data_IF_562303834249
#
_entry.id   IF_562303834249
#
_cell.length_a   1.000
_cell.length_b   1.000
_cell.length_c   1.000
_cell.angle_alpha   90.00
_cell.angle_beta   90.00
_cell.angle_gamma   90.00
#
_symmetry.space_group_name_H-M   'P 1'
#
loop_
_entity.id
_entity.type
_entity.pdbx_description
1 polymer ?
#
# COMPACT_ATOMS: atom_id res chain seq x y z
N UNK A 1 30.65 1.65 -18.57
CA UNK A 1 28.90 1.96 -18.82
C UNK A 1 28.77 1.94 -16.97
N UNK A 2 28.56 2.83 -16.46
CA UNK A 2 28.06 3.78 -14.96
C UNK A 2 26.89 3.16 -14.48
N UNK A 3 26.64 2.24 -13.81
CA UNK A 3 25.10 2.11 -13.02
C UNK A 3 25.00 3.26 -12.29
N UNK A 4 24.15 4.19 -12.23
CA UNK A 4 23.82 5.18 -11.37
C UNK A 4 23.37 4.27 -10.01
N UNK A 5 24.23 4.70 -9.39
CA UNK A 5 23.69 4.65 -7.54
C UNK A 5 23.12 5.54 -6.92
N UNK A 6 21.86 6.03 -8.15
CA UNK A 6 20.98 6.79 -7.33
C UNK A 6 20.04 6.51 -5.87
N UNK A 7 20.67 6.40 -4.76
CA UNK A 7 19.50 5.70 -3.57
C UNK A 7 18.38 5.83 -4.07
N UNK A 8 17.44 4.95 -4.15
CA UNK A 8 15.97 4.24 -4.21
C UNK A 8 15.96 4.51 -2.59
N UNK A 9 15.31 5.86 -2.57
CA UNK A 9 14.72 5.59 -0.57
C UNK A 9 13.93 4.09 -0.63
N UNK A 10 14.40 3.55 0.65
CA UNK A 10 13.81 2.58 1.22
C UNK A 10 12.27 2.43 1.48
N UNK A 11 11.40 1.97 0.30
CA UNK A 11 10.02 1.94 0.72
C UNK A 11 9.43 1.26 1.02
N UNK A 12 8.85 0.92 2.36
CA UNK A 12 7.97 0.70 3.21
C UNK A 12 7.38 -0.30 2.97
N UNK A 13 6.98 -1.27 2.05
CA UNK A 13 6.20 -2.66 1.45
C UNK A 13 5.62 -3.53 2.97
N UNK A 14 3.77 -2.60 3.29
CA UNK A 14 3.21 -3.69 4.21
C UNK A 14 2.07 -4.30 3.61
N UNK A 15 2.10 -5.08 4.46
CA UNK A 15 1.02 -6.80 3.81
C UNK A 15 0.35 -7.01 5.04
N UNK A 16 -1.02 -6.96 5.37
CA UNK A 16 -1.97 -7.64 5.87
C UNK A 16 -2.41 -9.16 5.37
N UNK A 17 -2.42 -10.23 6.11
CA UNK A 17 -3.05 -11.31 5.57
C UNK A 17 -4.35 -11.97 5.11
N UNK A 18 -4.26 -12.38 4.08
CA UNK A 18 -5.86 -12.67 3.77
C UNK A 18 -6.17 -13.93 3.93
N UNK A 19 -7.48 -14.35 4.09
CA UNK A 19 -7.66 -15.74 4.54
C UNK A 19 -7.29 -17.18 3.86
N UNK A 20 -6.90 -16.55 2.27
CA UNK A 20 -6.29 -17.61 1.37
C UNK A 20 -5.45 -16.78 0.37
N UNK A 21 -4.77 -15.78 0.96
CA UNK A 21 -3.95 -14.71 -0.21
C UNK A 21 -3.20 -13.88 0.35
N UNK A 22 -2.68 -13.11 -0.28
CA UNK A 22 -1.38 -12.21 0.26
C UNK A 22 -1.99 -10.99 -0.16
N UNK A 23 -2.47 -10.12 0.92
CA UNK A 23 -1.99 -8.28 0.12
C UNK A 23 -0.83 -7.47 0.20
N UNK A 24 -0.34 -6.70 -0.64
CA UNK A 24 0.92 -5.90 -0.90
C UNK A 24 0.20 -4.63 -0.85
N UNK A 25 0.75 -3.50 -0.45
CA UNK A 25 0.29 -2.47 0.27
C UNK A 25 1.84 -1.26 -0.43
N UNK A 26 1.53 -0.74 -1.58
CA UNK A 26 2.68 0.29 -1.80
C UNK A 26 1.68 1.79 -1.53
N UNK A 27 2.89 2.90 -1.38
CA UNK A 27 2.25 4.28 -1.42
C UNK A 27 1.26 4.27 -2.43
N UNK A 28 1.32 4.04 -3.09
CA UNK A 28 0.51 4.33 -4.85
C UNK A 28 -0.69 3.27 -5.00
N UNK A 29 -0.47 1.63 -4.82
CA UNK A 29 -0.98 0.76 -4.66
C UNK A 29 -1.24 0.38 -3.79
N UNK A 30 -2.48 -1.28 -4.28
CA UNK A 30 -2.42 -2.01 -3.24
C UNK A 30 -3.29 -2.91 -4.21
N UNK A 31 -2.21 -4.34 -4.09
CA UNK A 31 -2.52 -5.33 -5.03
C UNK A 31 -2.58 -6.54 -4.08
N UNK A 32 -3.86 -7.26 -4.43
CA UNK A 32 -4.27 -8.58 -3.81
C UNK A 32 -4.20 -9.71 -4.85
N UNK A 33 -3.26 -11.24 -4.01
CA UNK A 33 -3.48 -12.12 -4.26
C UNK A 33 -4.34 -13.29 -3.59
N UNK A 34 -5.56 -13.70 -4.41
CA UNK A 34 -6.21 -14.47 -3.66
C UNK A 34 -6.20 -16.08 -4.23
N UNK A 35 -6.15 -17.24 -3.48
CA UNK A 35 -6.52 -18.53 -4.11
C UNK A 35 -8.21 -18.67 -4.48
N UNK A 36 -8.75 -18.76 -5.28
CA UNK A 36 -9.90 -19.51 -5.23
C UNK A 36 -10.55 -20.72 -5.15
N UNK A 37 -11.75 -21.40 -4.98
CA UNK A 37 -11.97 -22.57 -4.82
C UNK A 37 -11.75 -23.58 -5.92
N UNK A 38 -11.79 -23.60 -6.99
CA UNK A 38 -11.61 -23.41 -8.28
C UNK A 38 -9.86 -24.05 -8.63
N UNK A 39 -9.24 -23.53 -7.66
CA UNK A 39 -7.71 -23.81 -8.12
C UNK A 39 -6.94 -22.58 -8.39
N UNK A 40 -7.95 -21.55 -9.43
CA UNK A 40 -7.11 -20.10 -9.49
C UNK A 40 -6.76 -19.55 -8.80
N UNK A 41 -5.80 -18.65 -9.30
CA UNK A 41 -4.91 -17.40 -8.34
C UNK A 41 -5.87 -16.45 -9.10
N UNK A 42 -6.88 -15.79 -8.74
CA UNK A 42 -6.65 -14.04 -8.68
C UNK A 42 -6.51 -13.18 -8.49
N UNK A 43 -5.56 -12.29 -8.94
CA UNK A 43 -4.71 -10.99 -8.99
C UNK A 43 -5.53 -9.59 -9.12
N UNK A 44 -6.50 -8.86 -8.06
CA UNK A 44 -6.31 -8.07 -8.24
C UNK A 44 -5.69 -6.59 -7.91
N UNK A 45 -5.59 -5.52 -8.56
CA UNK A 45 -4.62 -4.32 -8.18
C UNK A 45 -5.65 -3.16 -8.42
N UNK A 46 -5.79 -2.42 -7.61
CA UNK A 46 -6.46 -1.18 -7.65
C UNK A 46 -5.17 -0.44 -6.56
N UNK A 47 -5.10 1.44 -7.75
CA UNK A 47 -4.47 2.31 -7.33
C UNK A 47 -5.05 2.67 -5.82
N UNK A 48 -4.26 2.80 -5.03
CA UNK A 48 -4.22 3.44 -3.90
C UNK A 48 -4.00 4.86 -3.61
N UNK A 49 -5.25 5.86 -3.57
CA UNK A 49 -4.67 7.27 -3.39
C UNK A 49 -5.22 7.67 -2.18
N UNK A 50 -4.34 7.78 -0.85
CA UNK A 50 -4.87 7.96 -0.05
C UNK A 50 -5.62 9.56 0.28
N UNK A 51 -6.77 9.42 0.90
CA UNK A 51 -7.22 10.71 1.15
C UNK A 51 -6.51 11.80 2.03
N UNK A 52 -5.59 11.21 2.69
CA UNK A 52 -4.65 12.09 3.47
C UNK A 52 -3.22 12.53 2.92
N UNK A 53 -3.61 12.11 1.43
CA UNK A 53 -2.69 12.68 0.65
C UNK A 53 -3.07 14.17 -0.60
N UNK A 54 -4.65 13.58 -0.44
CA UNK A 54 -5.38 14.53 -1.27
C UNK A 54 -5.42 15.84 -0.61
N UNK A 55 -6.05 15.90 0.62
CA UNK A 55 -5.92 16.49 2.05
C UNK A 55 -4.92 17.19 2.71
N UNK A 56 -4.32 18.27 2.81
CA UNK A 56 -3.59 18.68 3.49
C UNK A 56 -4.16 18.96 4.77
N UNK A 57 -4.79 19.32 4.82
CA UNK A 57 -5.90 19.63 6.42
C UNK A 57 -6.18 18.61 7.04
N UNK A 58 -6.15 17.54 6.48
CA UNK A 58 -6.45 16.33 6.94
C UNK A 58 -4.67 15.30 7.90
N UNK A 59 -3.82 16.00 7.74
CA UNK A 59 -2.55 15.67 8.20
C UNK A 59 -2.35 16.43 9.63
N UNK A 60 -3.14 17.68 10.28
CA UNK A 60 -2.97 18.15 11.07
C UNK A 60 -3.15 17.12 12.11
N UNK A 61 -2.46 17.08 13.49
CA UNK A 61 -2.79 16.13 14.49
C UNK A 61 -3.42 16.17 15.31
N UNK A 62 -4.53 18.05 15.08
CA UNK A 62 -5.79 17.98 15.53
C UNK A 62 -6.87 16.62 15.01
N UNK A 63 -6.76 16.95 13.81
CA UNK A 63 -7.50 15.76 13.13
C UNK A 63 -7.24 14.16 12.81
N UNK A 64 -5.85 14.27 13.76
CA UNK A 64 -5.76 12.52 13.69
C UNK A 64 -5.76 11.90 15.28
N UNK A 65 -6.36 12.70 16.56
CA UNK A 65 -6.15 12.82 17.34
C UNK A 65 -5.49 12.89 18.53
N UNK A 66 -4.74 14.00 18.07
CA UNK A 66 -3.68 14.60 18.96
C UNK A 66 -4.16 15.50 19.56
N UNK A 67 -5.64 15.15 20.42
CA UNK A 67 -5.22 15.69 21.92
C UNK A 67 -5.55 14.78 22.82
N UNK A 68 -5.15 14.32 23.37
CA UNK A 68 -4.64 13.21 24.80
C UNK A 68 -6.19 11.99 24.49
#
# INVERSE_FOLDING_TARGET
MQADNGSIPPFTVGGQAVIEGVMMRSPAAIATAVRKPDGQIEITHRPFRGITAKLRFLNLPILRGGVN
#
